data_IF_286086977920
#
_entry.id   IF_286086977920
#
_cell.length_a   1.000
_cell.length_b   1.000
_cell.length_c   1.000
_cell.angle_alpha   90.00
_cell.angle_beta   90.00
_cell.angle_gamma   90.00
#
_symmetry.space_group_name_H-M   'P 1'
#
loop_
_entity.id
_entity.type
_entity.pdbx_description
1 polymer ?
#
# COMPACT_ATOMS: atom_id res chain seq x y z
N UNK A 1 -29.67 -10.61 12.11
CA UNK A 1 -29.56 -9.81 11.46
C UNK A 1 -28.90 -8.31 12.47
N UNK A 2 -27.47 -8.37 12.30
CA UNK A 2 -26.73 -7.23 13.21
C UNK A 2 -25.62 -6.96 12.23
N UNK A 3 -26.34 -5.86 11.71
CA UNK A 3 -26.28 -4.51 10.78
C UNK A 3 -24.75 -4.01 11.72
N UNK A 4 -23.22 -4.58 10.74
CA UNK A 4 -22.20 -3.45 11.12
C UNK A 4 -22.02 -2.24 10.36
N UNK A 5 -22.52 -1.85 11.23
CA UNK A 5 -21.70 -0.31 10.97
C UNK A 5 -21.02 0.24 9.97
N UNK A 6 -21.21 0.60 9.14
CA UNK A 6 -20.19 0.99 7.93
C UNK A 6 -19.81 2.17 8.41
N UNK A 7 -18.58 2.22 8.82
CA UNK A 7 -17.83 2.87 9.35
C UNK A 7 -17.41 3.94 8.33
N UNK A 8 -17.89 5.19 8.61
CA UNK A 8 -17.84 5.94 8.16
C UNK A 8 -16.01 6.22 7.81
N UNK A 9 -15.73 6.16 6.42
CA UNK A 9 -14.50 6.83 6.10
C UNK A 9 -14.10 8.27 6.42
N UNK A 10 -13.75 8.86 7.76
CA UNK A 10 -13.44 10.08 7.94
C UNK A 10 -12.50 10.87 6.23
N UNK A 11 -13.21 11.85 5.88
CA UNK A 11 -12.68 12.51 4.93
C UNK A 11 -11.33 13.05 5.62
N UNK A 12 -10.05 12.29 4.82
CA UNK A 12 -8.51 12.96 5.56
C UNK A 12 -8.51 14.78 5.08
N UNK A 13 -7.91 15.33 5.77
CA UNK A 13 -7.87 16.63 5.84
C UNK A 13 -6.76 17.02 4.88
N UNK A 14 -6.94 18.15 4.05
CA UNK A 14 -5.70 18.50 3.54
C UNK A 14 -4.48 18.50 3.75
N UNK A 15 -3.60 17.97 3.11
CA UNK A 15 -2.12 18.17 3.56
C UNK A 15 -1.26 18.89 4.02
N UNK A 16 -0.93 19.12 5.05
CA UNK A 16 -0.05 20.35 5.17
C UNK A 16 0.71 20.77 4.25
N UNK A 17 0.89 21.91 3.68
CA UNK A 17 1.75 22.74 2.82
C UNK A 17 3.29 22.42 2.93
N UNK A 18 3.81 22.07 4.26
CA UNK A 18 5.10 22.52 4.54
C UNK A 18 5.17 20.21 4.34
N UNK A 19 4.26 20.00 4.63
CA UNK A 19 4.84 18.20 4.30
C UNK A 19 4.93 17.95 2.92
N UNK A 20 4.17 18.84 2.06
CA UNK A 20 4.46 18.21 0.63
C UNK A 20 5.44 19.25 0.40
N UNK A 21 5.45 20.32 0.74
CA UNK A 21 7.21 21.10 0.09
C UNK A 21 8.16 19.96 0.93
N UNK A 22 8.12 19.45 2.29
CA UNK A 22 9.48 18.68 2.00
C UNK A 22 9.53 17.04 1.54
N UNK A 23 7.92 16.64 1.00
CA UNK A 23 7.86 15.56 0.65
C UNK A 23 8.62 15.98 -1.38
N UNK A 24 8.11 16.78 -1.90
CA UNK A 24 8.14 17.06 -2.80
C UNK A 24 10.27 17.48 -3.01
N UNK A 25 10.81 17.90 -2.09
CA UNK A 25 12.18 17.80 -1.73
C UNK A 25 12.82 16.75 -1.65
N UNK A 26 12.45 15.75 -0.94
CA UNK A 26 12.84 14.55 -1.30
C UNK A 26 12.86 13.87 -2.60
N UNK A 27 11.85 14.39 -3.13
CA UNK A 27 11.30 13.47 -4.53
C UNK A 27 12.60 14.20 -5.54
N UNK A 28 12.96 15.13 -5.40
CA UNK A 28 14.07 15.73 -6.11
C UNK A 28 15.74 15.13 -6.48
N UNK A 29 15.81 14.32 -4.79
CA UNK A 29 17.28 13.63 -4.23
C UNK A 29 17.75 12.95 -5.70
N UNK A 30 18.53 12.21 -5.91
CA UNK A 30 19.39 11.73 -6.81
C UNK A 30 18.77 10.38 -7.05
N UNK A 31 19.05 10.00 -7.52
CA UNK A 31 18.04 8.32 -7.54
C UNK A 31 18.33 7.29 -6.52
N UNK A 32 19.78 7.14 -6.96
CA UNK A 32 20.73 6.49 -5.77
C UNK A 32 20.38 6.74 -4.50
N UNK A 33 20.25 7.92 -4.07
CA UNK A 33 20.29 8.79 -2.66
C UNK A 33 18.58 7.97 -2.58
N UNK A 34 17.51 8.62 -3.33
CA UNK A 34 15.98 7.79 -3.42
C UNK A 34 16.17 5.92 -2.97
N UNK A 35 16.60 5.32 -3.59
CA UNK A 35 16.76 3.94 -3.56
C UNK A 35 17.61 3.24 -2.54
N UNK A 36 18.39 4.15 -2.06
CA UNK A 36 19.55 4.03 -0.85
C UNK A 36 18.43 3.82 0.69
N UNK A 37 17.84 4.68 0.18
CA UNK A 37 16.49 5.37 1.69
C UNK A 37 14.76 4.90 1.41
N UNK A 38 14.55 3.68 0.36
CA UNK A 38 13.20 3.20 -0.19
C UNK A 38 12.74 4.18 -0.31
N UNK A 39 12.77 5.21 -0.85
CA UNK A 39 12.03 6.54 -1.19
C UNK A 39 11.52 6.08 -2.62
N UNK A 40 10.71 5.41 -2.88
CA UNK A 40 9.95 4.80 -4.19
C UNK A 40 9.03 4.76 -4.17
N UNK A 41 8.47 4.94 -5.72
CA UNK A 41 6.63 4.78 -6.05
C UNK A 41 6.59 3.24 -6.16
N UNK A 42 6.34 2.04 -5.27
CA UNK A 42 6.09 0.76 -5.73
C UNK A 42 4.11 0.91 -5.65
N UNK A 43 3.97 -0.06 -6.58
CA UNK A 43 2.72 -0.80 -6.60
C UNK A 43 2.53 -1.88 -5.04
N UNK A 44 1.10 -1.01 -4.35
CA UNK A 44 1.15 -1.93 -3.05
C UNK A 44 0.00 -2.46 -3.18
N UNK A 45 -0.10 -4.35 -3.77
CA UNK A 45 -1.16 -4.87 -3.88
C UNK A 45 -2.20 -4.87 -2.62
N UNK A 46 -3.27 -4.74 -2.87
CA UNK A 46 -4.48 -4.40 -2.20
C UNK A 46 -4.62 -3.03 -2.22
N UNK A 47 -3.96 -1.77 -1.28
CA UNK A 47 -4.34 -0.98 -1.09
C UNK A 47 -4.47 -0.06 -2.57
N UNK A 48 -3.56 -0.70 -3.51
CA UNK A 48 -3.53 0.29 -4.85
C UNK A 48 -4.88 -0.13 -5.26
N UNK A 49 -5.84 -1.06 -5.43
CA UNK A 49 -6.62 -2.14 -6.17
C UNK A 49 -8.34 -2.11 -5.32
N UNK A 50 -8.26 -1.59 -3.65
CA UNK A 50 -9.40 -2.35 -3.09
C UNK A 50 -9.25 -1.13 -1.53
N UNK A 51 -10.14 -0.49 -0.90
CA UNK A 51 -10.02 -0.11 0.41
C UNK A 51 -9.72 -1.25 1.40
N UNK A 52 -10.09 -2.62 0.90
CA UNK A 52 -9.55 -3.64 2.26
C UNK A 52 -9.52 -4.86 1.41
N UNK A 53 -8.79 -5.75 1.83
CA UNK A 53 -8.98 -7.30 1.66
C UNK A 53 -8.88 -7.98 2.89
N UNK A 54 -9.36 -8.76 3.23
CA UNK A 54 -9.26 -9.76 4.30
C UNK A 54 -9.75 -11.40 3.66
N UNK A 55 -8.66 -12.44 4.86
CA UNK A 55 -9.19 -13.73 4.37
C UNK A 55 -9.46 -14.48 5.63
N UNK A 56 -10.48 -15.82 5.27
CA UNK A 56 -10.51 -16.63 6.58
C UNK A 56 -9.31 -17.40 6.97
N UNK A 57 -8.09 -17.32 6.36
CA UNK A 57 -6.92 -18.28 6.64
C UNK A 57 -5.90 -17.48 6.10
N UNK A 58 -4.49 -18.08 6.65
CA UNK A 58 -3.00 -17.86 5.75
C UNK A 58 -2.86 -18.98 4.67
N UNK A 59 -3.66 -19.67 4.36
CA UNK A 59 -3.79 -20.58 3.33
C UNK A 59 -4.44 -20.19 2.00
N UNK A 60 -5.73 -19.35 2.40
CA UNK A 60 -5.98 -18.62 1.02
C UNK A 60 -5.64 -17.75 1.15
N UNK A 61 -5.17 -16.62 1.92
CA UNK A 61 -4.31 -15.23 1.62
C UNK A 61 -2.97 -15.93 0.73
N UNK A 62 -2.23 -17.01 0.85
CA UNK A 62 -1.36 -17.33 -0.13
C UNK A 62 -1.64 -17.64 -1.29
N UNK A 63 -2.77 -18.26 -1.57
CA UNK A 63 -3.18 -18.91 -2.78
C UNK A 63 -3.91 -17.36 -3.45
N UNK A 64 -4.17 -16.78 -2.70
CA UNK A 64 -4.80 -15.53 -3.59
C UNK A 64 -2.97 -15.00 -3.99
N UNK A 65 -2.08 -14.62 -3.44
CA UNK A 65 -1.06 -14.11 -3.48
C UNK A 65 -0.29 -14.94 -4.93
N UNK A 66 -0.42 -16.39 -4.69
CA UNK A 66 0.28 -16.69 -6.09
C UNK A 66 -0.51 -16.95 -7.03
N UNK A 67 -1.47 -16.68 -7.23
CA UNK A 67 -2.89 -16.50 -8.51
C UNK A 67 -2.43 -14.62 -9.36
N UNK A 68 -2.62 -14.18 -7.96
CA UNK A 68 -2.96 -12.23 -8.56
C UNK A 68 -1.63 -11.55 -8.29
N UNK A 69 -0.65 -11.76 -7.87
CA UNK A 69 0.57 -10.93 -7.72
C UNK A 69 1.92 -11.57 -8.35
N UNK A 70 2.48 -10.57 -9.02
CA UNK A 70 3.74 -11.05 -9.73
C UNK A 70 4.74 -11.65 -8.48
N UNK A 71 5.32 -12.69 -9.07
CA UNK A 71 6.47 -13.37 -8.07
C UNK A 71 7.88 -12.15 -7.73
N UNK A 72 8.11 -11.32 -8.02
CA UNK A 72 9.41 -10.36 -7.76
C UNK A 72 8.74 -9.48 -6.70
N UNK A 73 7.40 -9.62 -6.03
CA UNK A 73 7.02 -9.28 -5.00
C UNK A 73 7.35 -9.72 -3.36
N UNK A 74 7.41 -11.00 -3.56
CA UNK A 74 8.03 -11.92 -2.88
C UNK A 74 7.00 -12.28 -1.86
N UNK A 75 5.64 -12.26 -2.49
CA UNK A 75 4.26 -12.75 -1.89
C UNK A 75 4.06 -14.12 -1.63
N UNK A 76 4.98 -14.75 -2.81
CA UNK A 76 4.51 -16.12 -2.86
C UNK A 76 5.27 -17.34 -2.47
N UNK A 77 5.19 -18.49 -2.01
CA UNK A 77 5.51 -19.10 -1.21
C UNK A 77 7.16 -19.58 -2.10
N UNK A 78 8.12 -19.81 -1.34
CA UNK A 78 9.75 -19.79 -0.84
C UNK A 78 10.22 -21.46 -0.82
#
# INVERSE_FOLDING_TARGET
>A
MSSRSRSRVEKHGEIPADWLEDFEAAARRPLETRMRYSFIKTYKPILDDAPYRSFNSTAEYRRWCEQNLPDWLGYGRV
#
